data_IF_081296588835
#
_entry.id   IF_081296588835
#
_cell.length_a   1.000
_cell.length_b   1.000
_cell.length_c   1.000
_cell.angle_alpha   90.00
_cell.angle_beta   90.00
_cell.angle_gamma   90.00
#
_symmetry.space_group_name_H-M   'P 1'
#
loop_
_entity.id
_entity.type
_entity.pdbx_description
1 polymer ?
#
# COMPACT_ATOMS: atom_id res chain seq x y z
N UNK A 1 -6.89 -16.71 23.79
CA UNK A 1 -5.78 -16.64 22.59
C UNK A 1 -5.84 -14.98 21.99
N UNK A 2 -4.83 -14.36 21.96
CA UNK A 2 -4.51 -12.96 20.87
C UNK A 2 -4.47 -13.49 19.88
N UNK A 3 -5.34 -12.81 19.29
CA UNK A 3 -5.15 -12.86 17.61
C UNK A 3 -4.01 -12.15 17.04
N UNK A 4 -3.42 -12.86 16.00
CA UNK A 4 -2.06 -11.91 15.41
C UNK A 4 -2.19 -11.62 14.08
N UNK A 5 -2.57 -10.50 14.22
CA UNK A 5 -3.05 -9.88 12.80
C UNK A 5 -1.71 -10.00 11.74
N UNK A 6 -0.27 -9.74 12.63
CA UNK A 6 0.54 -9.37 11.60
C UNK A 6 1.06 -10.30 11.02
N UNK A 7 1.26 -11.55 11.35
CA UNK A 7 1.19 -12.77 10.81
C UNK A 7 0.07 -13.77 10.05
N UNK A 8 -1.24 -13.37 9.75
CA UNK A 8 -2.28 -13.41 9.58
C UNK A 8 -1.89 -13.72 8.12
N UNK A 9 -1.52 -12.41 7.06
CA UNK A 9 -1.51 -12.78 6.02
C UNK A 9 0.64 -12.34 5.44
N UNK A 10 0.61 -13.16 4.67
CA UNK A 10 1.91 -12.89 3.62
C UNK A 10 2.29 -11.69 2.95
N UNK A 11 2.93 -10.67 2.68
CA UNK A 11 3.03 -9.02 1.91
C UNK A 11 2.01 -8.94 1.08
N UNK A 12 2.18 -10.12 0.43
CA UNK A 12 1.28 -10.24 -1.46
C UNK A 12 0.15 -10.29 -1.12
N UNK A 13 -0.41 -11.19 -0.23
CA UNK A 13 -1.91 -11.71 0.32
C UNK A 13 -2.34 -10.24 1.10
N UNK A 14 -1.53 -9.57 2.17
CA UNK A 14 -1.76 -8.08 2.86
C UNK A 14 -2.08 -6.67 1.76
N UNK A 15 -1.36 -7.18 0.65
CA UNK A 15 -1.08 -5.98 -0.16
C UNK A 15 -2.74 -5.96 -0.80
N UNK A 16 -3.19 -7.08 -1.67
CA UNK A 16 -4.33 -7.57 -1.91
C UNK A 16 -5.70 -7.39 -0.99
N UNK A 17 -5.69 -8.20 0.37
CA UNK A 17 -6.40 -7.77 1.09
C UNK A 17 -7.03 -5.66 1.55
N UNK A 18 -5.64 -5.42 1.76
CA UNK A 18 -5.75 -3.99 1.73
C UNK A 18 -6.37 -2.98 0.26
N UNK A 19 -5.98 -3.56 -0.86
CA UNK A 19 -6.81 -3.47 -1.81
C UNK A 19 -7.74 -3.30 -2.20
N UNK A 20 -8.41 -4.83 -1.71
CA UNK A 20 -9.86 -4.86 -1.81
C UNK A 20 -10.99 -4.41 -0.94
N UNK A 21 -10.08 -3.55 -0.13
CA UNK A 21 -11.16 -3.15 1.04
C UNK A 21 -11.17 -1.45 0.54
N UNK A 22 -9.67 -1.04 -0.04
CA UNK A 22 -10.02 0.79 -0.52
C UNK A 22 -11.13 0.65 -1.83
N UNK A 23 -10.67 -0.39 -2.81
CA UNK A 23 -11.47 -0.56 -4.03
C UNK A 23 -13.02 -0.52 -3.57
N UNK A 24 -13.48 -0.96 -2.76
CA UNK A 24 -14.87 -1.54 -2.17
C UNK A 24 -15.11 0.17 -1.40
N UNK A 25 -14.28 0.62 -0.54
CA UNK A 25 -14.58 1.96 -0.14
C UNK A 25 -14.71 2.76 -0.59
N UNK A 26 -13.88 3.13 -1.91
CA UNK A 26 -13.66 4.24 -2.46
C UNK A 26 -14.53 4.23 -4.17
N UNK A 27 -15.09 3.34 -4.42
CA UNK A 27 -16.09 2.62 -5.33
C UNK A 27 -15.20 2.75 -6.65
N UNK A 28 -13.79 1.93 -6.63
CA UNK A 28 -12.74 2.28 -7.46
C UNK A 28 -12.52 0.74 -8.30
N UNK A 29 -11.67 0.55 -9.04
CA UNK A 29 -10.63 -0.62 -9.49
C UNK A 29 -9.63 -0.37 -9.90
N UNK A 30 -8.72 -0.85 -8.89
CA UNK A 30 -7.18 -0.39 -9.12
C UNK A 30 -6.61 -1.10 -10.11
N UNK A 31 -5.57 -0.75 -11.21
CA UNK A 31 -5.17 -1.61 -11.55
C UNK A 31 -3.96 -1.89 -10.79
N UNK A 32 -3.18 -3.14 -10.79
CA UNK A 32 -2.32 -3.73 -9.82
C UNK A 32 -1.40 -3.88 -10.75
N UNK A 33 -0.53 -3.89 -10.09
CA UNK A 33 1.08 -4.45 -10.94
C UNK A 33 1.70 -5.37 -10.44
N UNK A 34 2.41 -6.06 -11.28
CA UNK A 34 3.14 -7.00 -10.90
C UNK A 34 4.37 -6.88 -9.97
N UNK A 35 4.48 -7.86 -9.09
CA UNK A 35 6.29 -7.68 -8.54
C UNK A 35 7.22 -7.47 -9.57
N UNK A 36 7.97 -6.81 -9.21
CA UNK A 36 8.87 -6.27 -10.61
C UNK A 36 9.59 -4.66 -10.30
N UNK A 37 10.30 -4.30 -11.20
CA UNK A 37 11.13 -2.51 -11.00
C UNK A 37 9.82 -1.36 -11.28
N UNK A 38 8.41 -1.65 -9.96
CA UNK A 38 7.74 -0.88 -10.04
C UNK A 38 8.13 -0.05 -9.01
N UNK A 39 8.21 1.02 -8.63
CA UNK A 39 9.14 2.28 -8.10
C UNK A 39 8.10 2.55 -6.67
N UNK A 40 7.67 1.47 -6.21
CA UNK A 40 6.63 1.16 -4.98
C UNK A 40 5.23 1.51 -5.48
N UNK A 41 4.92 1.11 -6.68
CA UNK A 41 2.86 1.46 -6.40
C UNK A 41 2.67 0.19 -6.83
N UNK A 42 1.64 -0.03 -5.85
CA UNK A 42 1.08 -1.43 -6.02
C UNK A 42 -0.03 -1.77 -6.79
N UNK A 43 -1.25 -0.12 -7.04
CA UNK A 43 -1.66 -0.12 -7.83
C UNK A 43 -1.76 1.54 -8.33
N UNK A 44 -3.01 1.35 -9.44
CA UNK A 44 -3.32 3.05 -9.52
C UNK A 44 -4.33 2.90 -9.74
N UNK A 45 -5.50 3.66 -10.09
CA UNK A 45 -6.98 4.15 -10.45
C UNK A 45 -7.12 6.13 -11.04
N UNK A 46 -6.94 5.93 -12.31
CA UNK A 46 -7.10 7.30 -13.51
C UNK A 46 -8.59 7.12 -13.97
N UNK A 47 -8.88 8.44 -12.99
CA UNK A 47 -10.70 8.94 -13.34
C UNK A 47 -10.41 9.58 -14.98
N UNK A 48 -11.60 9.27 -15.47
CA UNK A 48 -12.07 10.24 -16.77
C UNK A 48 -11.07 11.47 -16.94
N UNK A 49 -11.21 12.50 -16.10
CA UNK A 49 -10.73 14.06 -16.13
C UNK A 49 -9.35 13.83 -15.66
N UNK A 50 -8.97 12.81 -15.78
CA UNK A 50 -7.06 12.40 -14.94
C UNK A 50 -6.99 12.63 -13.73
N UNK A 51 -7.39 12.81 -12.70
CA UNK A 51 -7.07 12.47 -11.52
C UNK A 51 -7.06 10.84 -11.05
N UNK A 52 -5.85 11.39 -10.61
CA UNK A 52 -5.04 9.64 -10.23
C UNK A 52 -5.10 9.66 -8.55
N UNK A 53 -5.14 8.77 -8.68
CA UNK A 53 -5.14 7.56 -7.30
C UNK A 53 -3.70 6.45 -6.89
N UNK A 54 -3.20 6.68 -6.26
CA UNK A 54 -1.68 5.81 -6.36
C UNK A 54 -1.82 4.55 -5.30
N UNK A 55 -1.97 3.41 -5.18
CA UNK A 55 -2.12 2.87 -4.05
C UNK A 55 -0.18 2.04 -3.55
N UNK A 56 -0.51 1.97 -3.02
CA UNK A 56 1.05 1.29 -1.81
C UNK A 56 0.33 0.67 -0.39
N UNK A 57 0.57 -0.25 -0.51
CA UNK A 57 0.52 -0.93 1.13
C UNK A 57 1.75 -1.93 1.39
N UNK A 58 1.85 -1.53 2.96
CA UNK A 58 3.16 -1.55 3.54
C UNK A 58 2.75 -2.41 4.60
N UNK A 59 2.60 -3.64 4.90
CA UNK A 59 2.88 -4.01 6.19
C UNK A 59 4.29 -4.17 7.10
N UNK A 60 3.85 -3.48 8.23
CA UNK A 60 4.48 -2.57 9.59
C UNK A 60 4.60 -3.41 10.78
N UNK A 61 5.68 -4.04 11.39
CA UNK A 61 5.84 -4.82 12.79
C UNK A 61 4.97 -3.91 14.09
N UNK A 62 6.03 -3.05 13.81
CA UNK A 62 5.44 -1.82 14.83
C UNK A 62 5.67 -0.58 13.86
N UNK A 63 4.83 0.54 15.29
CA UNK A 63 5.08 1.95 14.98
C UNK A 63 6.09 3.05 14.79
N UNK A 64 7.15 2.23 15.58
CA UNK A 64 9.04 2.16 15.23
C UNK A 64 9.84 2.29 13.83
N UNK A 65 8.82 1.13 13.67
CA UNK A 65 9.70 0.73 12.10
C UNK A 65 9.59 1.78 11.33
N UNK A 66 7.82 2.02 11.01
CA UNK A 66 7.03 2.79 10.28
C UNK A 66 8.63 4.46 10.36
N UNK A 67 8.45 4.91 11.41
CA UNK A 67 9.03 6.20 11.87
C UNK A 67 10.44 5.99 11.16
N UNK A 68 11.19 5.10 10.96
CA UNK A 68 12.36 4.95 10.50
C UNK A 68 12.23 4.79 8.88
N UNK A 69 11.60 4.20 8.05
CA UNK A 69 11.46 4.19 6.96
C UNK A 69 11.18 5.27 6.20
N UNK A 70 10.25 6.40 7.31
CA UNK A 70 9.80 7.75 6.71
C UNK A 70 10.49 8.95 7.11
N UNK A 71 10.90 8.75 7.97
CA UNK A 71 12.55 9.93 8.59
C UNK A 71 13.30 10.05 7.00
N UNK A 72 13.85 8.56 6.82
CA UNK A 72 14.93 8.68 5.63
C UNK A 72 14.18 9.04 4.18
N UNK A 73 12.89 9.28 3.88
CA UNK A 73 12.65 9.96 3.26
C UNK A 73 12.12 11.35 3.00
N UNK A 74 11.51 12.38 3.85
CA UNK A 74 11.67 13.86 4.04
C UNK A 74 13.31 14.53 3.85
N UNK A 75 14.00 14.11 4.46
CA UNK A 75 15.77 14.28 4.32
C UNK A 75 15.73 14.63 2.71
N UNK A 76 15.37 13.63 1.73
CA UNK A 76 15.42 13.84 -0.18
C UNK A 76 14.88 15.02 -0.48
N UNK A 77 13.44 15.72 -0.28
CA UNK A 77 13.07 16.81 -0.98
C UNK A 77 13.86 18.83 -0.37
N UNK A 78 14.89 18.17 -0.14
CA UNK A 78 15.54 19.91 0.34
C UNK A 78 16.89 20.42 -0.60
#
# INVERSE_FOLDING_TARGET
MSYDFYHAFSPTEFQNFARDIIQIKEHIILESFAEGRDMGIDGRYVAKDGYTIIFQAKKKKCWRQYHEDNAHRENKTG
#
